data_IF_539481478382
#
_entry.id   IF_539481478382
#
_cell.length_a   1.000
_cell.length_b   1.000
_cell.length_c   1.000
_cell.angle_alpha   90.00
_cell.angle_beta   90.00
_cell.angle_gamma   90.00
#
_symmetry.space_group_name_H-M   'P 1'
#
loop_
_entity.id
_entity.type
_entity.pdbx_description
1 polymer ?
#
# COMPACT_ATOMS: atom_id res chain seq x y z
N UNK A 1 7.89 -24.83 50.29
CA UNK A 1 6.99 -25.85 51.29
C UNK A 1 5.85 -25.18 50.70
N UNK A 2 5.30 -26.45 50.96
CA UNK A 2 3.46 -26.58 50.93
C UNK A 2 2.50 -25.63 49.87
N UNK A 3 1.93 -26.18 49.27
CA UNK A 3 0.86 -27.28 49.54
C UNK A 3 -0.22 -26.65 48.47
N UNK A 4 -0.86 -27.49 47.25
CA UNK A 4 -2.34 -28.23 47.37
C UNK A 4 -3.16 -27.79 47.39
N UNK A 5 -4.05 -27.55 46.59
CA UNK A 5 -5.33 -27.91 46.86
C UNK A 5 -6.47 -27.98 45.34
N UNK A 6 -5.98 -29.51 45.43
CA UNK A 6 -7.18 -30.28 44.24
C UNK A 6 -8.75 -30.44 44.91
N UNK A 7 -9.77 -29.86 44.12
CA UNK A 7 -11.27 -29.87 44.02
C UNK A 7 -11.90 -29.63 42.85
N UNK A 8 -12.06 -30.28 42.41
CA UNK A 8 -13.83 -31.07 41.79
C UNK A 8 -14.49 -30.59 40.62
N UNK A 9 -14.73 -31.57 39.90
CA UNK A 9 -15.63 -31.86 38.96
C UNK A 9 -16.66 -31.67 39.32
N UNK A 10 -17.65 -30.79 38.81
CA UNK A 10 -18.72 -30.73 38.43
C UNK A 10 -18.89 -31.04 36.81
N UNK A 11 -19.35 -32.63 36.43
CA UNK A 11 -20.24 -32.33 35.03
C UNK A 11 -21.53 -31.63 34.78
N UNK A 12 -21.60 -30.53 34.52
CA UNK A 12 -23.43 -30.48 33.51
C UNK A 12 -23.24 -30.78 32.43
N UNK A 13 -23.63 -31.81 31.73
CA UNK A 13 -24.28 -31.76 30.44
C UNK A 13 -25.46 -31.17 30.07
N UNK A 14 -25.47 -29.86 29.54
CA UNK A 14 -26.71 -29.08 29.29
C UNK A 14 -26.66 -29.31 27.47
N UNK A 15 -27.61 -30.30 27.32
CA UNK A 15 -27.81 -30.28 25.62
C UNK A 15 -28.51 -29.22 25.26
N UNK A 16 -28.17 -28.18 24.53
CA UNK A 16 -28.76 -27.48 23.97
C UNK A 16 -28.80 -27.88 22.47
N UNK A 17 -30.04 -28.55 22.00
CA UNK A 17 -30.53 -28.87 20.79
C UNK A 17 -30.78 -26.63 20.13
N UNK A 18 -29.94 -26.14 19.73
CA UNK A 18 -29.83 -25.23 18.66
C UNK A 18 -30.45 -25.75 17.03
N UNK A 19 -31.74 -25.54 16.71
CA UNK A 19 -32.31 -25.38 15.90
C UNK A 19 -31.57 -23.92 15.04
N UNK A 20 -30.50 -24.77 14.00
CA UNK A 20 -29.93 -24.08 12.78
C UNK A 20 -30.84 -23.34 11.97
N UNK A 21 -31.35 -22.22 11.92
CA UNK A 21 -31.54 -20.89 11.29
C UNK A 21 -30.75 -20.99 10.21
N UNK A 22 -30.89 -21.93 8.92
CA UNK A 22 -30.34 -21.60 7.50
C UNK A 22 -31.27 -20.64 7.30
N UNK A 23 -29.96 -19.17 7.37
CA UNK A 23 -29.99 -18.02 6.02
C UNK A 23 -29.95 -18.49 4.71
N UNK A 24 -31.23 -18.61 4.57
CA UNK A 24 -31.54 -18.74 3.12
C UNK A 24 -30.69 -17.45 2.09
N UNK A 25 -30.13 -17.87 1.34
CA UNK A 25 -28.93 -16.90 0.38
C UNK A 25 -30.54 -16.61 -0.62
N UNK A 26 -30.24 -15.10 -0.47
CA UNK A 26 -30.52 -14.82 -1.81
C UNK A 26 -31.07 -15.47 -3.31
N UNK A 27 -31.74 -16.36 -3.89
CA UNK A 27 -31.95 -16.56 -5.75
C UNK A 27 -30.64 -15.50 -6.06
N UNK A 28 -29.67 -16.63 -6.93
CA UNK A 28 -28.75 -15.75 -7.98
C UNK A 28 -29.93 -14.78 -9.32
N UNK A 29 -29.02 -13.87 -9.36
CA UNK A 29 -30.12 -13.15 -10.23
C UNK A 29 -30.29 -14.01 -11.17
N UNK A 30 -31.22 -13.99 -12.63
CA UNK A 30 -31.62 -14.74 -13.80
C UNK A 30 -30.82 -14.34 -14.66
N UNK A 31 -29.95 -15.43 -15.28
CA UNK A 31 -29.46 -15.31 -16.49
C UNK A 31 -30.05 -14.68 -17.38
N UNK A 32 -29.54 -13.80 -18.46
CA UNK A 32 -30.16 -13.59 -19.10
C UNK A 32 -30.26 -14.90 -20.80
N UNK A 33 -31.35 -14.99 -21.33
CA UNK A 33 -31.56 -16.15 -21.79
C UNK A 33 -30.49 -15.96 -23.14
N UNK A 34 -30.13 -17.25 -23.35
CA UNK A 34 -28.91 -17.47 -24.54
C UNK A 34 -30.24 -17.20 -25.71
N UNK A 35 -29.11 -16.06 -26.58
CA UNK A 35 -29.86 -15.90 -27.64
C UNK A 35 -29.99 -17.07 -28.63
N UNK A 36 -30.57 -16.64 -29.41
CA UNK A 36 -31.31 -17.60 -30.75
C UNK A 36 -30.65 -17.18 -31.95
N UNK A 37 -30.46 -17.70 -32.65
CA UNK A 37 -29.36 -18.00 -33.94
C UNK A 37 -30.10 -16.50 -34.63
N UNK A 38 -29.47 -15.63 -35.63
CA UNK A 38 -29.73 -14.88 -35.69
C UNK A 38 -29.88 -13.58 -35.97
N UNK A 39 -29.43 -12.65 -35.64
CA UNK A 39 -29.01 -11.28 -35.82
C UNK A 39 -27.48 -10.36 -36.30
N UNK A 40 -27.29 -9.83 -37.49
CA UNK A 40 -26.67 -9.48 -37.98
C UNK A 40 -25.99 -8.24 -36.80
N UNK A 41 -24.44 -8.95 -36.40
CA UNK A 41 -23.50 -8.05 -35.65
C UNK A 41 -24.04 -6.41 -35.09
N UNK A 42 -24.13 -6.28 -34.10
CA UNK A 42 -23.90 -5.32 -33.26
C UNK A 42 -22.06 -5.01 -33.47
N UNK A 43 -21.42 -3.60 -33.74
CA UNK A 43 -20.06 -3.84 -33.98
C UNK A 43 -19.88 -3.95 -32.20
N UNK A 44 -18.83 -4.62 -31.72
CA UNK A 44 -18.84 -5.16 -30.23
C UNK A 44 -17.96 -3.72 -29.77
N UNK A 45 -18.53 -3.56 -28.67
CA UNK A 45 -17.53 -2.29 -27.76
C UNK A 45 -16.42 -3.17 -27.77
N UNK A 46 -15.07 -2.26 -27.77
CA UNK A 46 -13.60 -2.79 -27.73
C UNK A 46 -13.37 -3.44 -25.80
N UNK A 47 -13.84 -4.21 -25.66
CA UNK A 47 -12.77 -4.63 -24.63
C UNK A 47 -11.34 -5.04 -24.77
N UNK A 48 -10.47 -4.24 -24.01
CA UNK A 48 -8.66 -4.15 -24.65
C UNK A 48 -8.49 -2.65 -24.94
N UNK A 49 -8.69 -1.90 -24.68
CA UNK A 49 -7.92 -0.66 -25.03
C UNK A 49 -6.39 -1.21 -24.79
N UNK A 50 -5.14 -1.89 -26.30
CA UNK A 50 -4.10 -2.12 -25.72
C UNK A 50 -3.38 -1.07 -25.11
N UNK A 51 -2.79 -1.11 -24.03
CA UNK A 51 -1.56 0.44 -23.68
C UNK A 51 -1.66 1.84 -24.33
N UNK A 52 -2.59 2.86 -23.83
CA UNK A 52 -2.11 3.97 -24.43
C UNK A 52 -0.49 4.38 -23.53
N UNK A 53 0.64 4.73 -24.14
CA UNK A 53 1.92 4.57 -22.99
C UNK A 53 1.05 5.01 -21.81
N UNK A 54 1.90 4.95 -20.28
CA UNK A 54 1.65 5.91 -19.68
C UNK A 54 1.95 7.27 -19.68
N UNK A 55 0.50 7.61 -19.20
CA UNK A 55 0.53 9.60 -19.14
C UNK A 55 1.41 9.82 -17.97
N UNK A 56 2.85 10.02 -18.14
CA UNK A 56 3.54 10.67 -17.06
C UNK A 56 2.99 11.60 -16.74
N UNK A 57 2.05 11.47 -15.47
CA UNK A 57 1.63 12.97 -14.20
C UNK A 57 2.34 13.28 -13.91
N UNK A 58 2.17 15.22 -14.27
CA UNK A 58 2.93 16.07 -13.80
C UNK A 58 2.98 15.82 -11.87
N UNK A 59 4.00 16.32 -11.64
CA UNK A 59 3.65 16.66 -10.11
C UNK A 59 4.16 17.80 -9.60
N UNK A 60 2.87 17.79 -8.79
CA UNK A 60 2.50 19.51 -8.58
C UNK A 60 2.56 19.80 -7.07
N UNK A 61 3.84 20.31 -6.27
CA UNK A 61 3.58 20.38 -5.41
C UNK A 61 3.15 21.92 -5.06
N UNK A 62 1.98 22.31 -3.99
CA UNK A 62 1.54 23.81 -3.46
C UNK A 62 2.33 24.35 -2.79
N UNK A 63 2.30 25.57 -3.07
CA UNK A 63 2.70 26.72 -2.55
C UNK A 63 2.68 26.38 -1.04
N UNK A 64 2.13 25.62 -0.14
CA UNK A 64 1.48 25.56 1.17
C UNK A 64 2.08 24.47 1.63
N UNK A 65 2.47 23.42 0.95
CA UNK A 65 3.14 22.22 1.10
C UNK A 65 4.89 22.70 1.09
N UNK A 66 5.31 23.82 0.12
CA UNK A 66 6.50 23.78 -0.87
C UNK A 66 7.30 24.46 1.02
N UNK A 67 8.07 24.06 1.05
CA UNK A 67 8.96 24.14 2.13
C UNK A 67 8.69 24.35 3.69
N UNK A 68 7.45 23.54 3.73
CA UNK A 68 7.14 22.91 5.31
C UNK A 68 7.52 21.82 5.77
N UNK A 69 8.34 21.01 4.86
CA UNK A 69 9.00 19.77 5.01
C UNK A 69 10.25 19.80 4.19
N UNK A 70 11.30 19.09 5.72
CA UNK A 70 12.35 18.91 4.97
C UNK A 70 12.92 17.51 4.97
N UNK A 71 12.43 16.41 5.63
CA UNK A 71 13.06 15.23 5.53
C UNK A 71 11.46 14.08 5.65
N UNK A 72 11.80 13.01 5.48
CA UNK A 72 11.06 11.56 5.58
C UNK A 72 12.04 10.95 6.02
N UNK A 73 11.41 10.34 7.03
CA UNK A 73 11.52 9.02 7.81
C UNK A 73 11.36 7.67 6.96
N UNK A 74 12.28 7.18 6.55
CA UNK A 74 12.18 5.49 6.13
C UNK A 74 12.63 4.40 7.11
N UNK A 75 11.77 3.30 7.12
CA UNK A 75 12.18 2.21 7.66
C UNK A 75 12.55 1.57 6.65
N UNK A 76 14.23 0.91 6.54
CA UNK A 76 14.68 -0.35 5.88
C UNK A 76 14.44 -1.75 7.00
N UNK A 77 13.93 -2.54 6.04
CA UNK A 77 13.73 -3.95 6.59
C UNK A 77 14.69 -4.73 5.48
N UNK A 78 15.69 -5.41 6.15
CA UNK A 78 16.27 -6.55 6.14
C UNK A 78 16.29 -7.48 6.46
N UNK A 79 15.20 -8.48 5.47
CA UNK A 79 14.60 -9.60 5.77
C UNK A 79 15.50 -10.76 6.32
N UNK A 80 16.54 -10.78 5.60
CA UNK A 80 17.93 -11.98 5.64
C UNK A 80 17.89 -11.77 7.02
N UNK A 81 18.38 -10.57 8.08
CA UNK A 81 18.92 -10.38 9.09
C UNK A 81 17.52 -10.30 10.18
N UNK A 82 15.95 -10.37 10.22
CA UNK A 82 15.15 -9.88 10.46
C UNK A 82 15.33 -9.13 11.29
N UNK A 83 15.46 -7.96 10.64
CA UNK A 83 15.94 -6.41 11.29
C UNK A 83 15.30 -4.91 10.47
N UNK A 84 15.18 -4.35 11.25
CA UNK A 84 14.31 -2.62 10.46
C UNK A 84 15.22 -1.70 11.25
N UNK A 85 15.29 -0.95 10.35
CA UNK A 85 16.44 0.24 10.59
C UNK A 85 15.46 1.13 10.05
N UNK A 86 15.17 2.48 10.40
CA UNK A 86 14.41 3.64 10.52
C UNK A 86 15.91 4.87 10.41
N UNK A 87 15.74 5.70 9.21
CA UNK A 87 16.73 6.97 8.94
C UNK A 87 15.69 7.95 8.10
N UNK A 88 16.19 9.03 8.50
CA UNK A 88 15.34 10.22 8.20
C UNK A 88 16.75 11.06 6.97
N UNK A 89 16.09 11.40 5.87
CA UNK A 89 16.57 11.13 4.81
C UNK A 89 16.03 12.71 4.06
N UNK A 90 16.50 13.58 3.89
CA UNK A 90 15.94 15.01 3.54
C UNK A 90 15.55 14.05 1.95
N UNK A 91 14.61 15.76 1.87
CA UNK A 91 14.06 15.68 0.39
C UNK A 91 14.47 16.23 -0.57
N UNK A 92 14.79 15.68 -1.81
CA UNK A 92 15.66 16.23 -2.96
C UNK A 92 17.18 15.00 -2.91
N UNK A 93 17.13 14.30 -2.46
CA UNK A 93 18.55 13.91 -2.00
C UNK A 93 18.55 12.70 -1.96
N UNK A 94 20.14 12.38 -2.36
CA UNK A 94 20.03 10.68 -1.94
C UNK A 94 21.01 10.31 -1.26
N UNK A 95 20.46 8.67 -0.45
CA UNK A 95 21.10 8.39 0.49
C UNK A 95 21.29 6.93 0.61
N UNK A 96 22.69 6.52 0.83
CA UNK A 96 23.31 4.63 0.76
C UNK A 96 22.82 4.53 2.24
N UNK A 97 22.00 3.60 2.06
CA UNK A 97 21.76 2.70 3.26
C UNK A 97 22.74 1.97 3.64
N UNK A 98 23.08 1.74 5.24
CA UNK A 98 24.26 1.29 5.78
C UNK A 98 24.30 -0.12 5.61
N UNK A 99 25.26 -1.03 5.52
CA UNK A 99 25.24 -2.38 5.80
C UNK A 99 24.38 -3.02 4.51
N UNK A 100 24.00 -2.46 3.51
CA UNK A 100 23.36 -2.75 2.34
C UNK A 100 24.00 -2.51 1.08
N UNK A 101 23.49 -3.04 -0.06
CA UNK A 101 23.48 -2.55 -1.61
C UNK A 101 22.66 -1.69 -1.73
N UNK A 102 21.71 -0.87 -1.55
CA UNK A 102 20.91 -0.08 -1.49
C UNK A 102 20.92 1.21 -1.57
N UNK A 103 20.88 2.36 -2.66
CA UNK A 103 20.86 3.75 -2.48
C UNK A 103 19.09 4.16 -3.06
N UNK A 104 18.61 4.92 -1.82
CA UNK A 104 17.36 5.44 -1.77
C UNK A 104 17.69 7.02 -2.47
N UNK A 105 16.57 7.59 -3.41
CA UNK A 105 16.57 8.52 -4.04
C UNK A 105 15.23 9.18 -3.51
N UNK A 106 15.33 10.05 -2.86
CA UNK A 106 13.79 10.52 -2.28
C UNK A 106 13.68 11.77 -2.96
N UNK A 107 12.72 11.87 -3.62
CA UNK A 107 11.77 13.30 -4.16
C UNK A 107 10.87 14.30 -3.38
N UNK A 108 10.17 14.33 -4.02
CA UNK A 108 8.64 14.67 -3.64
C UNK A 108 8.03 14.29 -1.78
N UNK A 109 7.53 15.03 -1.03
CA UNK A 109 6.57 14.39 -0.72
C UNK A 109 5.40 15.23 -0.28
N UNK A 110 4.05 14.50 -0.38
CA UNK A 110 3.06 14.92 -0.14
C UNK A 110 2.21 14.79 1.07
N UNK A 111 1.93 15.58 1.48
CA UNK A 111 1.20 14.97 3.18
C UNK A 111 0.06 14.98 2.97
N UNK A 112 -0.86 15.01 1.85
CA UNK A 112 -2.15 14.27 1.55
C UNK A 112 -2.00 14.41 0.26
N UNK A 113 -1.82 13.32 -0.21
CA UNK A 113 -1.38 12.74 -1.92
C UNK A 113 -2.45 12.89 -2.52
N UNK A 114 -3.32 13.23 -3.92
CA UNK A 114 -4.49 13.13 -4.29
C UNK A 114 -3.72 13.16 -5.83
N UNK A 115 -4.42 11.83 -6.90
CA UNK A 115 -3.92 11.69 -7.70
C UNK A 115 -5.25 12.43 -8.83
N UNK A 116 -5.15 13.04 -9.56
CA UNK A 116 -5.91 13.36 -11.26
C UNK A 116 -5.74 13.05 -11.92
N UNK A 117 -6.70 13.52 -13.02
CA UNK A 117 -6.26 12.21 -14.42
C UNK A 117 -4.71 12.82 -14.97
N UNK A 118 -4.23 13.77 -14.97
CA UNK A 118 -3.40 14.82 -15.35
C UNK A 118 -1.80 14.85 -14.64
N UNK A 119 -2.21 15.22 -13.12
CA UNK A 119 -1.03 15.37 -12.18
C UNK A 119 -1.13 14.44 -10.77
N UNK A 120 -0.26 14.66 -9.88
CA UNK A 120 -0.21 14.43 -8.48
C UNK A 120 0.59 15.54 -8.14
N UNK A 121 -0.56 15.78 -6.85
CA UNK A 121 -0.44 16.90 -5.76
C UNK A 121 -0.95 16.55 -4.57
N UNK A 122 -0.74 17.72 -3.82
CA UNK A 122 -1.34 17.59 -2.25
C UNK A 122 -2.81 18.79 -2.01
N UNK A 123 -3.79 18.14 -1.50
CA UNK A 123 -4.99 18.64 -1.25
C UNK A 123 -4.94 19.68 -0.20
N UNK A 124 -4.09 19.28 0.62
CA UNK A 124 -3.71 20.15 1.81
C UNK A 124 -2.07 19.96 2.63
N UNK A 125 -1.96 20.79 3.20
CA UNK A 125 -0.59 20.24 4.25
C UNK A 125 -0.95 19.29 5.65
N UNK A 126 -1.70 19.01 5.64
CA UNK A 126 -2.07 17.87 7.11
C UNK A 126 -2.04 16.69 6.64
N UNK A 127 -1.63 15.82 7.23
CA UNK A 127 -1.30 14.25 7.04
C UNK A 127 -2.49 13.23 7.13
N UNK A 128 -3.25 13.70 5.88
CA UNK A 128 -4.34 12.72 5.83
C UNK A 128 -4.31 11.14 4.92
N UNK A 129 -3.01 11.78 3.82
CA UNK A 129 -2.41 10.57 3.23
C UNK A 129 -1.33 10.83 2.41
N UNK A 130 -0.01 10.69 3.60
CA UNK A 130 1.17 11.08 3.00
C UNK A 130 2.05 9.94 2.72
N UNK A 131 2.25 10.57 1.12
CA UNK A 131 3.08 10.30 0.37
C UNK A 131 4.44 10.04 0.26
N UNK A 132 5.54 9.90 -0.16
CA UNK A 132 7.00 10.07 -0.57
C UNK A 132 7.35 9.38 -1.90
N UNK A 133 8.01 10.55 -3.22
CA UNK A 133 8.32 10.17 -3.94
C UNK A 133 9.68 9.35 -3.68
N UNK A 134 9.58 8.04 -4.50
CA UNK A 134 10.88 7.39 -4.08
C UNK A 134 12.07 6.30 -5.13
N UNK A 135 12.89 6.54 -5.51
CA UNK A 135 13.62 5.74 -6.23
C UNK A 135 14.60 4.92 -5.20
N UNK A 136 14.69 3.53 -5.97
CA UNK A 136 15.14 3.01 -4.88
C UNK A 136 15.86 1.48 -6.16
N UNK A 137 17.78 1.84 -5.89
CA UNK A 137 18.90 1.04 -6.89
C UNK A 137 19.26 0.29 -5.57
N UNK A 138 19.61 -1.23 -6.50
CA UNK A 138 20.95 -1.89 -6.20
C UNK A 138 21.76 -2.05 -7.01
N UNK A 139 23.02 -1.96 -6.14
CA UNK A 139 24.11 -1.88 -7.31
C UNK A 139 24.30 -1.19 -8.30
N UNK A 140 23.74 -0.07 -8.15
CA UNK A 140 23.49 0.78 -9.43
C UNK A 140 22.53 0.97 -10.32
N UNK A 141 21.71 -0.29 -9.97
CA UNK A 141 20.38 -0.43 -10.73
C UNK A 141 19.18 -0.22 -10.20
N UNK A 142 18.44 0.72 -11.05
CA UNK A 142 16.91 0.76 -10.66
C UNK A 142 16.04 -0.48 -10.42
N UNK A 143 15.84 -0.82 -9.21
CA UNK A 143 14.89 -1.72 -8.92
C UNK A 143 13.20 -1.57 -8.03
N UNK A 144 12.85 -0.11 -8.19
CA UNK A 144 11.77 0.29 -7.50
C UNK A 144 12.30 2.16 -7.70
N UNK A 145 10.61 2.49 -8.72
CA UNK A 145 10.03 3.19 -8.74
C UNK A 145 8.91 4.45 -8.38
N UNK A 146 8.17 5.16 -7.33
CA UNK A 146 7.48 4.97 -7.57
C UNK A 146 6.96 5.82 -6.14
N UNK A 147 6.01 5.66 -5.30
CA UNK A 147 5.27 6.05 -3.95
C UNK A 147 5.24 5.57 -2.87
N UNK A 148 5.49 5.80 -1.51
CA UNK A 148 5.70 5.15 -0.64
C UNK A 148 4.55 5.76 0.21
N UNK A 149 3.67 5.45 0.85
CA UNK A 149 2.46 5.33 1.78
C UNK A 149 2.68 5.33 2.95
N UNK A 150 2.49 5.91 4.27
CA UNK A 150 2.82 5.66 5.65
C UNK A 150 1.58 5.62 5.90
N UNK A 151 0.22 5.42 5.70
CA UNK A 151 -0.50 4.99 5.89
C UNK A 151 -0.98 3.70 5.67
N UNK A 152 -0.74 3.55 4.57
CA UNK A 152 -1.08 2.36 2.94
C UNK A 152 0.08 1.62 3.02
N UNK A 153 0.89 0.85 3.65
CA UNK A 153 2.23 0.46 3.04
C UNK A 153 2.35 -0.62 2.25
N UNK A 154 1.02 -1.59 1.69
CA UNK A 154 0.89 -2.75 1.20
C UNK A 154 0.47 -1.95 -0.23
N UNK A 155 0.32 -0.44 -0.27
CA UNK A 155 -0.01 -0.20 -1.60
C UNK A 155 1.63 0.50 -2.53
N UNK A 156 1.80 -0.31 -3.37
CA UNK A 156 2.80 -0.64 -4.47
C UNK A 156 4.17 -0.99 -3.68
N UNK A 157 4.06 -1.84 -3.09
CA UNK A 157 5.32 -1.88 -2.03
C UNK A 157 6.94 -2.23 -2.55
N UNK A 158 7.90 -1.69 -2.34
CA UNK A 158 8.94 -2.52 -3.01
C UNK A 158 9.00 -4.14 -2.95
N UNK A 159 8.82 -4.58 -4.11
CA UNK A 159 8.84 -6.36 -3.67
C UNK A 159 9.87 -6.50 -4.01
N UNK A 160 10.71 -7.22 -2.84
CA UNK A 160 12.59 -7.70 -3.01
C UNK A 160 12.25 -8.97 -2.10
N UNK A 161 13.53 -9.95 -2.96
CA UNK A 161 13.77 -11.00 -1.47
C UNK A 161 14.45 -10.49 -0.16
N UNK A 162 15.56 -9.79 0.00
CA UNK A 162 16.05 -9.23 0.77
C UNK A 162 15.93 -8.08 1.58
N UNK A 163 15.07 -7.12 0.80
CA UNK A 163 14.56 -6.18 1.71
C UNK A 163 13.62 -5.48 1.66
N UNK A 164 12.80 -4.74 2.40
CA UNK A 164 11.44 -4.15 2.54
C UNK A 164 11.96 -2.03 2.72
N UNK A 165 10.47 -1.74 1.85
CA UNK A 165 11.17 -0.10 2.25
C UNK A 165 9.99 0.82 2.15
N UNK A 166 9.71 1.63 3.22
CA UNK A 166 7.97 1.81 3.95
C UNK A 166 8.76 2.95 4.05
N UNK A 167 7.47 4.15 4.20
CA UNK A 167 7.72 5.45 4.79
C UNK A 167 6.70 5.44 5.95
N UNK A 168 7.35 6.01 6.83
CA UNK A 168 6.68 6.14 8.29
C UNK A 168 6.38 7.35 8.61
N UNK A 169 6.91 8.61 8.02
CA UNK A 169 6.18 10.16 8.58
C UNK A 169 7.52 10.96 7.89
N UNK A 170 6.85 12.24 7.25
CA UNK A 170 7.19 13.43 7.16
C UNK A 170 7.50 14.08 7.94
N UNK A 171 9.20 14.88 7.87
CA UNK A 171 9.63 15.55 9.17
C UNK A 171 9.32 17.25 8.70
N UNK A 172 8.94 17.86 9.44
CA UNK A 172 9.44 19.29 9.16
C UNK A 172 9.98 19.95 9.26
N UNK A 173 10.20 21.23 8.93
CA UNK A 173 11.00 22.11 8.91
C UNK A 173 11.34 22.69 10.84
#
# INVERSE_FOLDING_TARGET
>A
MKKFTLLVAVLMMVAFAGTGCKKQQPPPPPMPPQGAPGQPGMPGAPHGEAGAPPVEKKIVVPDAVKGGWKAVKIEVEFKEKKSKKAFTIPLNSEFKVPDSDLTLKVGNFLPHFTMAADQITSSSNNLENPAAQIEVFQGGKEIYHGWLFSKYPAVHPLTHDKYGVALLEGVKK
#
